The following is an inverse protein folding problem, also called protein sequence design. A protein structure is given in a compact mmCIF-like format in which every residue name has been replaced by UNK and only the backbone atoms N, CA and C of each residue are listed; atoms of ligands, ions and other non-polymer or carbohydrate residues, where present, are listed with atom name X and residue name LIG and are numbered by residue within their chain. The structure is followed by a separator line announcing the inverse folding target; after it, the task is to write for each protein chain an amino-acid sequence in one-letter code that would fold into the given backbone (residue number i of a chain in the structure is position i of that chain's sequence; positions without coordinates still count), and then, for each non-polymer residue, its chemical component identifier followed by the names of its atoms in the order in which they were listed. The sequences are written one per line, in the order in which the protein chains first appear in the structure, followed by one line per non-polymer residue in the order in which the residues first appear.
data_IF_952062649522
#
_entry.id   IF_952062649522
#
_cell.length_a   1.000
_cell.length_b   1.000
_cell.length_c   1.000
_cell.angle_alpha   90.00
_cell.angle_beta   90.00
_cell.angle_gamma   90.00
#
_symmetry.space_group_name_H-M   'P 1'
#
loop_
_entity.id
_entity.type
_entity.pdbx_description
1 polymer ?
#
# COMPACT_ATOMS: atom_id res chain seq x y z
N UNK A 1 -13.81 -23.52 -3.68
CA UNK A 1 -14.35 -22.25 -3.84
C UNK A 1 -13.16 -20.91 -2.95
N UNK A 2 -12.34 -19.84 -4.19
CA UNK A 2 -11.09 -19.42 -4.09
C UNK A 2 -11.61 -18.40 -2.76
N UNK A 3 -11.17 -18.53 -1.90
CA UNK A 3 -10.71 -17.65 -0.87
C UNK A 3 -10.19 -16.37 -1.19
N UNK A 4 -10.55 -15.33 -1.27
CA UNK A 4 -10.55 -14.48 -1.30
C UNK A 4 -9.78 -13.95 0.07
N UNK A 5 -8.33 -14.12 -0.30
CA UNK A 5 -7.39 -13.65 1.19
C UNK A 5 -8.06 -11.92 1.05
N UNK A 6 -8.35 -11.56 2.41
CA UNK A 6 -8.90 -10.58 2.80
C UNK A 6 -7.37 -9.80 3.16
N UNK A 7 -7.07 -8.82 2.47
CA UNK A 7 -5.49 -8.19 2.28
C UNK A 7 -5.88 -6.79 3.19
N UNK A 8 -4.75 -7.04 4.55
CA UNK A 8 -4.78 -6.18 5.23
C UNK A 8 -5.19 -4.69 4.98
N UNK A 9 -6.20 -4.15 5.11
CA UNK A 9 -6.90 -2.93 3.85
C UNK A 9 -6.69 -3.42 2.92
N UNK A 10 -8.26 -2.61 2.35
CA UNK A 10 -8.84 -3.04 0.51
C UNK A 10 -8.20 -2.83 0.10
N UNK A 11 -6.47 -2.90 -0.09
CA UNK A 11 -5.30 -2.58 -1.06
C UNK A 11 -4.69 -3.94 -1.54
N UNK A 12 -4.61 -3.67 -2.43
CA UNK A 12 -3.92 -4.76 -3.43
C UNK A 12 -1.91 -4.93 -3.51
N UNK A 13 -1.80 -5.54 -3.76
CA UNK A 13 -0.25 -5.51 -3.51
C UNK A 13 0.23 -4.26 -4.69
N UNK A 14 0.21 -4.23 -5.94
CA UNK A 14 1.04 -3.31 -6.23
C UNK A 14 -0.02 -1.38 -6.30
N UNK A 15 -0.85 -1.80 -5.36
CA UNK A 15 -1.53 -0.59 -4.60
C UNK A 15 -0.52 0.29 -3.41
N UNK A 16 -0.28 -1.06 -2.66
CA UNK A 16 0.62 -1.10 -1.63
C UNK A 16 1.80 -0.74 -2.37
N UNK A 17 2.73 -0.98 -2.99
CA UNK A 17 3.99 -0.91 -3.78
C UNK A 17 4.07 0.80 -4.58
N UNK A 18 2.79 1.33 -5.15
CA UNK A 18 2.94 2.57 -5.58
C UNK A 18 2.96 3.43 -4.53
N UNK A 19 2.25 3.06 -3.41
CA UNK A 19 2.05 4.03 -2.25
C UNK A 19 3.41 4.08 -1.43
N UNK A 20 4.58 2.74 -1.57
CA UNK A 20 5.38 2.88 -1.04
C UNK A 20 7.04 3.84 -1.74
N UNK A 21 6.64 3.70 -3.48
CA UNK A 21 7.04 4.32 -4.32
C UNK A 21 6.63 5.99 -4.15
N UNK A 22 5.73 6.19 -3.95
CA UNK A 22 5.36 7.65 -3.84
C UNK A 22 6.05 8.43 -2.87
N UNK A 23 6.16 7.28 -1.43
CA UNK A 23 7.41 8.04 -0.17
C UNK A 23 8.61 7.89 -0.47
N UNK A 24 8.81 7.47 -1.37
CA UNK A 24 10.38 6.88 -1.56
C UNK A 24 10.43 7.90 -2.94
N UNK A 25 10.12 8.32 -3.93
CA UNK A 25 9.79 9.48 -4.33
C UNK A 25 9.97 11.03 -3.89
N UNK A 26 9.08 11.32 -3.14
CA UNK A 26 8.82 12.46 -2.82
C UNK A 26 9.02 12.43 -1.10
N UNK A 27 9.88 12.51 -0.49
CA UNK A 27 10.35 12.44 1.20
C UNK A 27 9.07 13.03 1.95
N UNK A 28 9.10 14.54 1.28
CA UNK A 28 8.13 15.32 2.39
C UNK A 28 6.35 14.55 2.52
N UNK A 29 6.06 13.80 1.26
CA UNK A 29 5.01 13.87 1.83
C UNK A 29 4.46 13.09 3.09
N UNK A 30 3.73 13.22 3.87
CA UNK A 30 2.77 12.42 5.15
C UNK A 30 2.20 11.73 4.80
N UNK A 31 2.05 10.77 6.18
CA UNK A 31 1.06 9.95 5.90
C UNK A 31 -0.20 10.15 5.24
N UNK A 32 -0.66 11.22 5.99
CA UNK A 32 -2.37 11.79 5.62
C UNK A 32 -2.57 12.42 4.29
N UNK A 33 -1.25 12.93 3.73
CA UNK A 33 -1.16 13.23 2.28
C UNK A 33 -1.26 11.86 1.20
N UNK A 34 -0.36 11.01 1.33
CA UNK A 34 -0.35 9.64 1.25
C UNK A 34 -1.80 9.14 0.92
N UNK A 35 -2.00 8.87 2.08
CA UNK A 35 -3.89 8.24 2.16
C UNK A 35 -4.53 8.78 1.51
N UNK A 36 -4.70 10.81 0.84
CA UNK A 36 -5.64 11.96 0.76
C UNK A 36 -5.56 11.45 -1.01
N UNK A 37 -3.67 10.87 -1.40
CA UNK A 37 -3.18 10.60 -2.94
C UNK A 37 -4.01 9.41 -3.18
N UNK A 38 -3.68 8.33 -2.09
CA UNK A 38 -4.97 7.22 -2.36
C UNK A 38 -5.74 6.70 -2.77
N UNK A 39 -6.32 7.40 -2.16
CA UNK A 39 -7.89 8.26 -2.21
C UNK A 39 -7.94 8.00 -3.70
N UNK A 40 -7.31 9.44 -4.55
CA UNK A 40 -7.46 9.90 -5.43
C UNK A 40 -7.56 8.89 -6.93
N UNK A 41 -5.69 8.69 -6.17
CA UNK A 41 -5.02 7.88 -7.69
C UNK A 41 -5.27 6.55 -7.64
N UNK A 42 -5.58 5.83 -6.51
CA UNK A 42 -6.31 4.48 -6.76
C UNK A 42 -7.92 4.15 -6.45
N UNK A 43 -8.53 5.24 -6.80
CA UNK A 43 -10.28 5.48 -6.82
C UNK A 43 -10.99 4.68 -6.18
N UNK A 44 -10.63 4.59 -4.63
CA UNK A 44 -11.13 4.08 -3.29
C UNK A 44 -12.12 4.80 -2.97
N UNK A 45 -13.16 4.21 -2.64
CA UNK A 45 -14.73 4.53 -2.07
C UNK A 45 -13.85 5.23 -0.99
N UNK A 46 -12.89 5.21 0.13
CA UNK A 46 -12.81 5.45 1.34
C UNK A 46 -11.20 5.32 1.03
N UNK A 47 -10.69 6.36 1.89
CA UNK A 47 -9.37 7.05 2.09
C UNK A 47 -8.42 5.56 2.86
N UNK A 48 -7.32 5.32 2.74
CA UNK A 48 -6.78 3.85 3.98
C UNK A 48 -6.75 4.79 4.95
N UNK A 49 -6.71 4.26 5.98
CA UNK A 49 -6.77 4.81 7.80
C UNK A 49 -5.64 5.08 7.64
N UNK A 50 -4.81 5.43 8.46
CA UNK A 50 -3.36 5.73 9.01
C UNK A 50 -2.71 4.45 9.20
N UNK A 51 -3.10 3.79 10.65
CA UNK A 51 -2.96 2.60 11.03
C UNK A 51 -2.52 1.32 9.44
N UNK A 52 -3.22 1.56 8.31
CA UNK A 52 -2.71 0.81 7.30
C UNK A 52 -1.52 1.03 6.30
N UNK A 53 -1.52 2.96 6.58
CA UNK A 53 -0.53 3.42 5.68
C UNK A 53 0.71 3.17 6.75
N UNK A 54 0.96 3.16 7.55
CA UNK A 54 1.63 3.00 8.51
C UNK A 54 2.02 1.43 8.75
N UNK A 55 1.08 0.27 8.01
CA UNK A 55 1.49 -1.24 8.30
C UNK A 55 2.11 -1.45 7.14
N UNK A 56 1.77 -0.83 5.90
CA UNK A 56 2.56 -0.74 4.43
C UNK A 56 3.99 -0.16 4.46
N UNK A 57 3.94 0.94 5.17
CA UNK A 57 5.35 1.24 5.15
C UNK A 57 6.48 0.41 6.26
N UNK A 58 5.65 -0.08 7.45
CA UNK A 58 6.60 -1.11 8.19
C UNK A 58 6.88 -2.27 7.41
N UNK A 59 6.54 -2.43 6.31
CA UNK A 59 6.72 -3.85 5.22
C UNK A 59 7.19 -3.34 3.81
N UNK A 60 7.34 -2.06 4.14
CA UNK A 60 7.80 -1.75 2.89
C UNK A 60 9.06 -1.80 2.16
N UNK A 61 10.03 -2.94 2.59
CA UNK A 61 10.98 -3.44 1.43
C UNK A 61 10.40 -4.92 1.09
N UNK A 62 9.22 -4.97 1.78
CA UNK A 62 8.71 -6.31 1.21
C UNK A 62 7.83 -5.98 0.09
N UNK A 63 7.18 -4.60 -0.22
CA UNK A 63 6.31 -3.87 -1.14
C UNK A 63 7.08 -3.61 -2.26
N UNK A 64 8.78 -3.18 -1.74
CA UNK A 64 9.58 -1.88 -2.74
C UNK A 64 10.76 -3.50 -3.30
N UNK A 65 11.06 -4.37 -2.97
CA UNK A 65 12.11 -5.20 -3.03
C UNK A 65 11.54 -6.99 -3.29
N UNK A 66 10.60 -7.20 -2.93
CA UNK A 66 9.92 -8.66 -3.10
C UNK A 66 9.77 -8.91 -4.60
N UNK A 67 10.64 -10.00 -4.94
CA UNK A 67 10.50 -10.68 -6.46
C UNK A 67 8.94 -11.18 -6.33
N UNK A 68 8.38 -11.60 -7.21
CA UNK A 68 6.87 -11.98 -7.07
C UNK A 68 7.21 -13.56 -6.56
N UNK A 69 8.09 -14.44 -6.18
CA UNK A 69 8.45 -15.46 -5.63
C UNK A 69 8.29 -15.27 -3.68
N UNK A 70 8.30 -14.15 -3.21
CA UNK A 70 8.05 -13.67 -1.84
C UNK A 70 6.86 -13.44 -1.59
N UNK A 71 5.61 -13.42 -2.25
CA UNK A 71 4.24 -12.85 -2.19
C UNK A 71 3.31 -14.82 -1.96
N UNK A 72 4.40 -15.60 -3.18
CA UNK A 72 3.65 -17.22 -2.54
C UNK A 72 4.20 -17.69 -1.34
N UNK A 73 5.03 -17.86 -0.62
CA UNK A 73 5.30 -18.62 0.75
C UNK A 73 4.13 -18.62 1.89
#
# INVERSE_FOLDING_TARGET
MLRKKQHVGNLTYEQKKRICTWKRDTTSLTQGQLAARAKRELAKNKAPAQGIISAIFARKDVYLYAKEEDLQA
#
